data_IF_691272085225
#
_entry.id   IF_691272085225
#
_cell.length_a   1.000
_cell.length_b   1.000
_cell.length_c   1.000
_cell.angle_alpha   90.00
_cell.angle_beta   90.00
_cell.angle_gamma   90.00
#
_symmetry.space_group_name_H-M   'P 1'
#
loop_
_entity.id
_entity.type
_entity.pdbx_description
1 polymer ?
#
# COMPACT_ATOMS: atom_id res chain seq x y z
N UNK A 1 0.42 -18.36 -9.59
CA UNK A 1 0.21 -16.97 -9.53
C UNK A 1 0.56 -16.09 -11.06
N UNK A 2 -0.14 -15.50 -11.57
CA UNK A 2 0.56 -14.78 -12.81
C UNK A 2 -0.18 -13.13 -12.28
N UNK A 3 1.09 -11.99 -12.46
CA UNK A 3 1.01 -10.98 -12.38
C UNK A 3 0.85 -9.96 -13.88
N UNK A 4 -0.47 -9.37 -13.83
CA UNK A 4 -0.39 -9.05 -15.30
C UNK A 4 0.06 -7.60 -14.70
N UNK A 5 0.58 -6.70 -16.06
CA UNK A 5 0.83 -5.30 -16.58
C UNK A 5 -0.39 -4.67 -15.84
N UNK A 6 -1.68 -4.86 -16.25
CA UNK A 6 -3.02 -4.11 -15.46
C UNK A 6 -2.38 -4.16 -13.90
N UNK A 7 -2.91 -4.99 -13.52
CA UNK A 7 -2.70 -5.56 -11.95
C UNK A 7 -1.49 -4.64 -11.54
N UNK A 8 -0.48 -4.65 -11.95
CA UNK A 8 0.58 -3.86 -11.34
C UNK A 8 0.34 -2.54 -11.75
N UNK A 9 0.01 -1.68 -12.74
CA UNK A 9 -0.45 -0.15 -13.27
C UNK A 9 -1.22 -0.05 -12.31
N UNK A 10 -2.38 -0.98 -11.87
CA UNK A 10 -3.48 0.21 -10.72
C UNK A 10 -2.95 0.37 -9.54
N UNK A 11 -1.71 -0.66 -9.32
CA UNK A 11 -1.15 0.09 -7.94
C UNK A 11 -0.37 1.56 -7.99
N UNK A 12 0.04 1.80 -8.94
CA UNK A 12 0.77 2.53 -8.78
C UNK A 12 0.47 4.27 -9.13
N UNK A 13 1.06 5.07 -8.22
CA UNK A 13 0.48 6.43 -8.38
C UNK A 13 0.61 6.88 -9.51
N UNK A 14 1.65 6.98 -10.73
CA UNK A 14 1.58 7.24 -11.97
C UNK A 14 0.74 7.20 -13.03
N UNK A 15 -0.54 5.95 -12.38
CA UNK A 15 -1.59 5.44 -13.65
C UNK A 15 -2.07 6.42 -14.19
N UNK A 16 -2.86 6.06 -15.47
CA UNK A 16 -2.09 4.92 -16.32
C UNK A 16 -0.69 5.77 -17.00
N UNK A 17 0.11 6.04 -16.76
CA UNK A 17 1.60 6.74 -17.42
C UNK A 17 2.10 5.88 -16.65
N UNK A 18 3.23 5.52 -17.74
CA UNK A 18 3.77 4.43 -18.05
C UNK A 18 5.43 4.87 -17.22
N UNK A 19 6.07 5.11 -16.62
CA UNK A 19 7.67 4.64 -15.88
C UNK A 19 8.44 3.95 -16.54
N UNK A 20 9.37 4.47 -16.42
CA UNK A 20 10.61 4.41 -17.08
C UNK A 20 10.90 2.98 -16.33
N UNK A 21 10.84 2.73 -15.04
CA UNK A 21 11.41 2.04 -14.20
C UNK A 21 10.23 0.65 -14.16
N UNK A 22 8.92 0.83 -14.96
CA UNK A 22 7.68 -0.12 -14.50
C UNK A 22 8.51 -1.65 -14.58
N UNK A 23 8.88 -1.27 -16.05
CA UNK A 23 9.45 -3.31 -16.36
C UNK A 23 10.40 -3.68 -15.36
N UNK A 24 10.85 -2.67 -14.53
CA UNK A 24 11.59 -3.15 -13.46
C UNK A 24 11.12 -3.85 -12.46
N UNK A 25 10.38 -3.25 -11.96
CA UNK A 25 9.47 -3.35 -10.72
C UNK A 25 8.23 -4.27 -10.99
N UNK A 26 7.85 -4.87 -12.10
CA UNK A 26 6.96 -5.61 -13.07
C UNK A 26 7.56 -7.05 -12.62
N UNK A 27 9.24 -6.96 -13.17
CA UNK A 27 9.75 -7.67 -12.73
C UNK A 27 10.09 -8.43 -11.44
N UNK A 28 10.38 -7.55 -11.01
CA UNK A 28 10.75 -7.72 -9.13
C UNK A 28 8.92 -8.74 -8.78
N UNK A 29 7.97 -7.87 -8.76
CA UNK A 29 6.84 -8.91 -8.35
C UNK A 29 6.42 -10.31 -9.03
N UNK A 30 6.66 -10.48 -10.50
CA UNK A 30 6.56 -12.11 -11.31
C UNK A 30 8.19 -12.52 -10.39
N UNK A 31 8.92 -12.05 -9.79
CA UNK A 31 9.72 -13.06 -9.38
C UNK A 31 9.52 -13.23 -7.76
N UNK A 32 8.28 -12.28 -6.97
CA UNK A 32 8.13 -12.73 -5.57
C UNK A 32 7.08 -13.58 -5.74
N UNK A 33 6.30 -13.64 -7.05
CA UNK A 33 4.63 -14.40 -7.38
C UNK A 33 5.50 -15.93 -7.49
N UNK A 34 6.52 -15.99 -7.82
CA UNK A 34 7.52 -17.12 -8.66
C UNK A 34 7.76 -17.77 -7.06
N UNK A 35 8.52 -17.41 -5.74
CA UNK A 35 8.37 -17.71 -5.00
C UNK A 35 8.04 -17.78 -3.91
N UNK A 36 6.25 -17.25 -4.13
CA UNK A 36 5.43 -17.89 -3.85
C UNK A 36 4.54 -19.77 -3.80
N UNK A 37 4.79 -19.36 -5.14
CA UNK A 37 4.08 -20.69 -5.90
C UNK A 37 5.06 -21.92 -5.50
N UNK A 38 6.14 -21.67 -5.18
CA UNK A 38 7.23 -22.62 -4.76
C UNK A 38 7.26 -22.86 -2.85
N UNK A 39 6.38 -21.60 -2.38
CA UNK A 39 6.32 -22.19 -1.24
C UNK A 39 4.89 -23.22 -0.69
N UNK A 40 5.03 -24.04 0.18
CA UNK A 40 4.05 -24.63 0.86
C UNK A 40 2.76 -23.51 1.77
N UNK A 41 3.13 -22.86 1.93
CA UNK A 41 2.80 -21.90 2.96
C UNK A 41 1.57 -21.25 2.00
N UNK A 42 0.21 -21.12 2.50
CA UNK A 42 -1.07 -20.87 2.11
C UNK A 42 -1.09 -20.82 0.41
N UNK A 43 -0.56 -22.02 0.31
CA UNK A 43 -0.90 -22.03 -1.42
C UNK A 43 -2.65 -22.25 -1.88
N UNK A 44 -3.26 -22.82 -1.02
CA UNK A 44 -4.59 -22.76 -1.35
C UNK A 44 -5.47 -21.28 -1.24
N UNK A 45 -4.32 -20.32 -0.92
CA UNK A 45 -5.31 -19.12 -0.56
C UNK A 45 -5.29 -18.60 -2.05
N UNK A 46 -7.09 -17.74 -2.16
CA UNK A 46 -6.94 -17.15 -3.35
C UNK A 46 -6.13 -16.29 -4.27
N UNK A 47 -5.54 -16.51 -5.33
CA UNK A 47 -4.99 -16.11 -5.86
C UNK A 47 -4.86 -14.39 -6.06
N UNK A 48 -5.83 -13.81 -5.91
CA UNK A 48 -6.64 -12.23 -5.56
C UNK A 48 -5.86 -11.62 -5.05
N UNK A 49 -5.98 -12.37 -3.14
CA UNK A 49 -5.20 -11.89 -2.02
C UNK A 49 -3.74 -12.13 -2.38
N UNK A 50 -3.27 -13.43 -2.33
CA UNK A 50 -1.43 -13.76 -3.08
C UNK A 50 -1.28 -12.65 -3.85
N UNK A 51 -1.48 -12.19 -5.21
CA UNK A 51 -1.50 -11.05 -6.07
C UNK A 51 -1.38 -9.79 -5.74
N UNK A 52 -2.52 -9.54 -4.34
CA UNK A 52 -2.29 -8.34 -3.82
C UNK A 52 -1.45 -8.38 -2.15
N UNK A 53 -0.86 -9.28 -2.20
CA UNK A 53 0.22 -9.25 -1.11
C UNK A 53 1.54 -9.11 -1.83
N UNK A 54 1.97 -9.40 -2.81
CA UNK A 54 2.96 -9.70 -3.89
C UNK A 54 3.39 -8.25 -4.61
N UNK A 55 2.22 -7.17 -5.20
CA UNK A 55 2.26 -6.22 -5.46
C UNK A 55 1.89 -4.91 -3.86
N UNK A 56 1.59 -5.60 -3.08
CA UNK A 56 1.79 -4.44 -1.67
C UNK A 56 3.45 -4.55 -1.55
N UNK A 57 3.96 -5.65 -1.19
CA UNK A 57 5.53 -6.09 -0.69
C UNK A 57 6.31 -4.97 -2.11
N UNK A 58 5.89 -5.36 -3.36
CA UNK A 58 6.82 -4.71 -4.58
C UNK A 58 6.25 -2.94 -4.05
N UNK A 59 5.35 -2.76 -3.53
CA UNK A 59 4.83 -1.36 -3.53
C UNK A 59 5.78 -0.66 -2.47
N UNK A 60 5.96 -1.66 -1.54
CA UNK A 60 6.97 -0.87 0.18
C UNK A 60 8.14 -0.91 -0.85
N UNK A 61 9.15 -1.98 -1.50
CA UNK A 61 9.91 -1.61 -2.32
C UNK A 61 10.32 -0.73 -2.65
N UNK A 62 9.17 -0.32 -3.87
CA UNK A 62 9.30 1.34 -4.29
C UNK A 62 9.44 2.33 -3.65
N UNK A 63 8.55 2.44 -2.45
CA UNK A 63 8.97 3.75 -1.78
C UNK A 63 9.58 3.84 -0.62
N UNK A 64 10.32 2.49 -0.40
CA UNK A 64 11.69 2.60 0.43
C UNK A 64 13.21 3.10 -0.88
N UNK A 65 13.04 2.55 -2.02
CA UNK A 65 13.77 2.95 -2.80
C UNK A 65 13.84 4.59 -3.32
N UNK A 66 12.82 4.93 -3.22
CA UNK A 66 12.60 6.12 -3.49
C UNK A 66 12.20 7.24 -2.75
N UNK A 67 12.50 6.81 -1.64
CA UNK A 67 12.42 7.45 -0.27
C UNK A 67 10.90 8.45 -0.39
N UNK A 68 10.12 7.66 -0.74
CA UNK A 68 8.81 8.17 -1.21
C UNK A 68 7.93 8.58 -0.16
N UNK A 69 8.12 8.62 1.21
CA UNK A 69 7.70 9.01 2.30
C UNK A 69 6.88 7.98 2.99
N UNK A 70 5.81 7.34 2.28
CA UNK A 70 4.56 6.51 2.98
C UNK A 70 5.15 5.75 3.88
N UNK A 71 5.81 4.83 3.71
CA UNK A 71 7.11 4.01 4.89
C UNK A 71 7.00 4.90 6.28
N UNK A 72 7.99 5.48 5.55
CA UNK A 72 8.73 6.39 6.52
C UNK A 72 8.01 6.95 7.91
N UNK A 73 6.72 7.63 6.98
CA UNK A 73 5.91 8.83 7.87
C UNK A 73 5.46 7.48 9.06
N UNK A 74 4.77 5.97 8.09
CA UNK A 74 3.89 5.20 8.94
C UNK A 74 5.02 5.09 9.96
N UNK A 75 6.25 4.23 10.16
CA UNK A 75 6.88 3.97 10.72
C UNK A 75 7.40 4.88 12.06
N UNK A 76 7.83 6.14 11.67
CA UNK A 76 8.08 7.16 12.23
C UNK A 76 6.69 7.34 13.55
N UNK A 77 5.49 7.48 12.83
CA UNK A 77 4.27 7.74 13.50
C UNK A 77 4.22 6.01 14.39
N UNK A 78 4.46 5.26 14.01
CA UNK A 78 3.99 4.14 15.13
C UNK A 78 5.22 4.04 15.96
N UNK A 79 6.38 3.84 15.65
CA UNK A 79 7.59 4.19 16.94
C UNK A 79 7.27 5.61 18.13
N UNK A 80 7.09 6.59 17.23
CA UNK A 80 6.53 7.42 18.34
C UNK A 80 5.38 7.02 19.34
N UNK A 81 4.07 6.35 19.10
CA UNK A 81 3.01 5.71 19.68
C UNK A 81 3.06 4.79 20.50
N UNK A 82 4.37 3.66 19.80
CA UNK A 82 4.35 2.52 20.16
C UNK A 82 5.88 1.69 20.55
N UNK A 83 6.52 2.69 20.28
CA UNK A 83 7.88 1.96 20.59
C UNK A 83 8.77 1.09 19.90
N UNK A 84 7.84 1.12 18.76
CA UNK A 84 8.65 -0.11 17.94
C UNK A 84 8.03 0.65 16.16
N UNK A 85 8.98 0.52 15.27
CA UNK A 85 8.52 0.78 13.86
C UNK A 85 7.79 0.49 13.18
N UNK A 86 7.05 -0.87 13.45
CA UNK A 86 5.73 -2.02 12.93
C UNK A 86 5.49 -2.53 14.17
N UNK A 87 3.96 -3.37 14.28
CA UNK A 87 3.02 -3.40 15.19
C UNK A 87 3.82 -4.86 15.29
N UNK A 88 3.49 -5.37 16.27
CA UNK A 88 3.78 -6.94 16.35
C UNK A 88 5.42 -7.56 16.29
N UNK A 89 6.18 -6.71 15.96
CA UNK A 89 7.83 -6.81 16.00
C UNK A 89 8.43 -5.75 16.19
N UNK A 90 9.59 -6.44 17.12
CA UNK A 90 10.43 -5.30 17.89
C UNK A 90 11.71 -5.34 16.78
N UNK A 91 12.23 -4.03 17.27
CA UNK A 91 13.59 -3.68 16.76
C UNK A 91 14.43 -4.34 16.41
N UNK A 92 14.79 -5.14 15.69
CA UNK A 92 15.97 -6.31 15.64
C UNK A 92 17.32 -5.09 15.84
N UNK A 93 18.13 -5.99 16.03
CA UNK A 93 19.38 -5.04 15.95
C UNK A 93 20.41 -4.91 15.11
N UNK A 94 20.03 -5.39 13.67
CA UNK A 94 19.84 -5.03 12.93
C UNK A 94 19.25 -3.83 11.84
N UNK A 95 18.33 -3.88 12.62
CA UNK A 95 17.05 -2.73 11.98
C UNK A 95 17.50 -1.48 11.47
N UNK A 96 17.49 -1.26 10.05
CA UNK A 96 17.91 0.52 9.79
C UNK A 96 16.80 0.87 9.48
N UNK A 97 16.48 2.06 10.38
CA UNK A 97 15.26 2.82 9.84
C UNK A 97 15.35 3.49 8.54
N UNK A 98 14.36 3.86 8.29
CA UNK A 98 13.75 3.82 6.47
C UNK A 98 14.49 2.93 5.37
N UNK A 99 14.92 2.44 5.66
CA UNK A 99 15.76 1.10 5.19
C UNK A 99 14.97 -0.33 4.67
N UNK A 100 15.75 -0.75 3.93
CA UNK A 100 14.59 -2.28 3.51
C UNK A 100 14.99 -3.20 4.98
N UNK A 101 14.41 -3.46 5.51
CA UNK A 101 14.01 -4.59 6.73
C UNK A 101 13.21 -5.73 6.59
N UNK A 102 13.82 -6.89 6.82
CA UNK A 102 12.75 -8.06 7.49
C UNK A 102 11.40 -7.99 7.89
N UNK A 103 11.57 -7.05 9.08
CA UNK A 103 10.43 -7.38 10.03
C UNK A 103 9.52 -5.96 9.20
N UNK A 104 9.73 -5.15 8.29
CA UNK A 104 9.04 -4.26 7.58
C UNK A 104 8.42 -5.16 6.25
N UNK A 105 8.85 -6.19 5.83
CA UNK A 105 8.64 -7.12 5.06
C UNK A 105 7.36 -8.26 5.48
N UNK A 106 7.53 -8.32 6.25
CA UNK A 106 6.87 -9.37 6.94
C UNK A 106 5.48 -8.92 7.58
N UNK A 107 5.59 -7.36 8.15
CA UNK A 107 4.76 -7.15 8.68
C UNK A 107 3.71 -6.11 7.13
N UNK A 108 4.69 -6.09 6.16
CA UNK A 108 3.48 -6.09 4.70
C UNK A 108 2.65 -6.94 4.42
N UNK A 109 3.43 -8.24 4.55
CA UNK A 109 2.35 -9.49 3.77
C UNK A 109 1.08 -9.59 4.62
N UNK A 110 1.66 -9.71 6.19
CA UNK A 110 0.41 -10.29 7.14
C UNK A 110 -0.26 -8.85 7.18
N UNK A 111 -0.32 -7.54 7.39
CA UNK A 111 -0.97 -6.72 7.07
C UNK A 111 -1.65 -6.49 5.81
N UNK A 112 -1.18 -6.97 4.53
CA UNK A 112 -2.58 -7.00 3.16
C UNK A 112 -3.09 -8.16 3.70
N UNK A 113 -2.76 -9.22 4.30
CA UNK A 113 -3.75 -10.70 4.46
C UNK A 113 -5.04 -10.33 5.46
N UNK A 114 -4.55 -9.31 6.55
CA UNK A 114 -5.49 -9.60 7.76
C UNK A 114 -6.38 -7.71 7.47
N UNK A 115 -5.25 -6.86 6.88
CA UNK A 115 -5.71 -5.70 7.11
C UNK A 115 -7.17 -5.13 6.32
N UNK A 116 -7.81 -5.66 5.42
CA UNK A 116 -8.72 -6.15 4.15
C UNK A 116 -10.15 -6.18 5.23
N UNK A 117 -10.16 -7.02 6.56
CA UNK A 117 -11.14 -7.13 7.60
C UNK A 117 -11.90 -8.55 6.83
N UNK A 118 -11.46 -8.95 5.97
CA UNK A 118 -11.85 -10.53 5.80
C UNK A 118 -11.78 -11.59 7.00
N UNK A 119 -12.05 -12.56 6.98
CA UNK A 119 -12.20 -13.67 7.67
C UNK A 119 -10.87 -14.53 7.90
N UNK A 120 -9.37 -13.67 7.72
CA UNK A 120 -8.04 -14.47 7.60
C UNK A 120 -7.74 -14.05 9.12
N UNK A 121 -8.38 -14.79 9.71
CA UNK A 121 -6.97 -14.74 11.23
C UNK A 121 -5.57 -15.63 10.94
N UNK A 122 -4.87 -14.72 10.76
CA UNK A 122 -3.29 -14.96 10.53
C UNK A 122 -2.71 -14.47 11.75
N UNK A 123 -1.61 -15.06 12.08
CA UNK A 123 -0.76 -15.26 13.74
C UNK A 123 0.61 -14.45 12.67
N UNK A 124 1.22 -13.15 13.37
CA UNK A 124 1.83 -12.57 13.13
C UNK A 124 3.27 -13.18 13.19
N UNK A 125 3.39 -13.96 14.16
CA UNK A 125 4.31 -14.47 14.27
C UNK A 125 4.38 -15.76 13.47
N UNK A 126 3.29 -16.56 12.62
CA UNK A 126 3.68 -17.42 11.75
C UNK A 126 4.65 -18.27 10.84
N UNK A 127 5.06 -19.45 11.15
CA UNK A 127 6.63 -19.84 10.82
C UNK A 127 6.28 -19.87 9.43
N UNK A 128 5.31 -20.04 8.78
CA UNK A 128 5.61 -19.83 7.39
C UNK A 128 5.18 -18.28 6.68
N UNK A 129 4.57 -17.71 7.56
CA UNK A 129 4.90 -15.87 7.24
C UNK A 129 6.28 -15.44 7.04
N UNK A 130 7.06 -16.01 8.49
CA UNK A 130 8.65 -15.80 8.33
C UNK A 130 9.28 -16.03 7.30
N UNK A 131 9.07 -17.42 7.48
CA UNK A 131 9.59 -18.22 5.91
C UNK A 131 9.38 -17.65 4.41
N UNK A 132 8.28 -16.82 4.40
CA UNK A 132 7.85 -16.38 2.93
C UNK A 132 9.10 -14.99 3.00
N UNK A 133 8.23 -14.39 4.29
CA UNK A 133 8.98 -13.01 4.51
C UNK A 133 10.43 -13.29 4.49
N UNK A 134 11.21 -14.17 4.59
CA UNK A 134 12.41 -14.36 4.54
C UNK A 134 13.27 -14.68 3.44
N UNK A 135 12.07 -15.18 2.23
CA UNK A 135 12.65 -15.46 0.67
C UNK A 135 12.18 -14.05 0.13
N UNK A 136 11.53 -13.30 0.43
CA UNK A 136 10.74 -12.23 -0.07
C UNK A 136 12.10 -11.40 0.27
N UNK A 137 12.17 -10.91 1.06
CA UNK A 137 13.78 -9.95 1.68
C UNK A 137 15.25 -10.27 0.93
N UNK A 138 15.15 -11.51 1.12
CA UNK A 138 16.39 -11.84 0.19
C UNK A 138 16.52 -11.81 -1.49
N UNK A 139 15.07 -11.84 -1.55
CA UNK A 139 15.01 -11.11 -3.07
C UNK A 139 15.37 -9.62 -3.30
N UNK A 140 14.67 -9.14 -2.49
CA UNK A 140 14.34 -7.52 -2.30
C UNK A 140 15.81 -6.96 -2.31
N UNK A 141 16.69 -7.20 -1.08
CA UNK A 141 18.10 -6.85 -0.71
C UNK A 141 19.13 -7.09 -1.95
N UNK A 142 19.01 -8.70 -2.52
CA UNK A 142 19.76 -8.85 -3.83
C UNK A 142 20.03 -7.68 -5.01
N UNK A 143 18.51 -7.18 -4.67
CA UNK A 143 18.29 -5.97 -6.17
C UNK A 143 18.14 -4.55 -5.15
N UNK A 144 18.27 -4.49 -4.34
CA UNK A 144 18.71 -3.29 -3.39
C UNK A 144 19.20 -1.99 -3.67
N UNK A 145 20.40 -2.19 -3.71
CA UNK A 145 21.76 -1.67 -4.44
C UNK A 145 21.57 -1.12 -5.80
N UNK A 146 21.08 -2.00 -6.61
CA UNK A 146 20.67 -1.64 -8.15
C UNK A 146 19.29 -1.65 -8.58
N UNK A 147 18.32 -1.19 -7.97
CA UNK A 147 16.58 -0.83 -7.87
C UNK A 147 16.82 0.53 -8.41
N UNK A 148 16.17 1.05 -9.72
CA UNK A 148 16.11 2.16 -10.88
C UNK A 148 14.93 3.11 -9.39
N UNK A 149 15.29 4.10 -8.90
CA UNK A 149 14.57 5.04 -8.38
C UNK A 149 13.06 5.10 -9.05
N UNK A 150 11.92 4.97 -8.71
CA UNK A 150 10.66 4.82 -9.26
C UNK A 150 10.29 6.51 -8.80
N UNK A 151 10.65 7.66 -9.45
CA UNK A 151 10.21 8.93 -8.93
C UNK A 151 8.57 8.98 -9.04
N UNK A 152 7.73 8.95 -9.07
CA UNK A 152 6.37 8.77 -9.01
C UNK A 152 5.74 8.32 -7.79
N UNK A 153 6.44 7.87 -6.33
CA UNK A 153 6.51 7.72 -5.50
C UNK A 153 7.10 9.00 -4.58
N UNK A 154 7.60 10.06 -5.59
CA UNK A 154 8.46 10.78 -4.59
C UNK A 154 7.63 12.35 -4.71
N UNK A 155 6.20 12.42 -4.27
CA UNK A 155 5.76 13.62 -4.11
C UNK A 155 5.59 14.38 -2.89
N UNK A 156 6.50 13.98 -2.01
CA UNK A 156 7.12 14.75 -1.16
C UNK A 156 8.32 16.08 -1.51
N UNK A 157 7.94 17.16 -1.62
CA UNK A 157 8.78 18.08 -1.99
C UNK A 157 8.56 18.61 -3.90
N UNK A 158 7.37 18.13 -4.03
CA UNK A 158 6.94 18.53 -5.57
C UNK A 158 5.63 19.48 -5.55
N UNK A 159 4.52 19.10 -4.22
CA UNK A 159 3.76 19.80 -4.01
C UNK A 159 3.50 20.54 -2.93
N UNK A 160 3.06 21.73 -2.14
CA UNK A 160 2.46 22.39 -1.75
C UNK A 160 1.00 22.19 -1.41
N UNK A 161 0.72 21.62 -0.24
CA UNK A 161 -0.95 21.40 0.37
C UNK A 161 -1.26 22.62 0.36
N UNK A 162 -0.71 24.29 0.80
CA UNK A 162 -1.40 25.14 1.16
C UNK A 162 -1.44 25.94 -0.42
N UNK A 163 -0.85 25.45 -1.34
CA UNK A 163 -0.80 26.12 -2.50
C UNK A 163 -2.08 25.76 -4.11
N UNK A 164 -2.84 26.41 -4.13
CA UNK A 164 -4.05 26.10 -5.02
C UNK A 164 -3.75 25.72 -6.58
N UNK A 165 -2.63 25.72 -6.73
CA UNK A 165 -2.24 25.59 -8.05
C UNK A 165 -1.34 23.89 -8.23
N UNK A 166 -1.36 23.20 -6.57
CA UNK A 166 -1.26 21.69 -6.78
C UNK A 166 -2.47 20.99 -6.50
N UNK A 167 -3.93 21.76 -6.26
CA UNK A 167 -4.87 20.92 -5.92
C UNK A 167 -4.86 19.90 -6.58
N UNK A 168 -4.96 19.64 -8.08
CA UNK A 168 -5.17 18.60 -8.63
C UNK A 168 -4.26 17.83 -8.19
N UNK A 169 -3.16 17.57 -8.33
CA UNK A 169 -2.00 16.43 -8.11
C UNK A 169 -2.22 16.21 -6.67
N UNK A 170 -2.49 16.65 -5.56
CA UNK A 170 -2.65 16.29 -4.32
C UNK A 170 -4.24 15.13 -4.31
N UNK A 171 -5.17 16.09 -5.17
CA UNK A 171 -6.06 15.13 -5.30
C UNK A 171 -5.74 13.68 -6.11
N UNK A 172 -5.17 13.77 -6.81
CA UNK A 172 -4.64 12.46 -8.12
C UNK A 172 -4.06 11.69 -7.10
N UNK A 173 -2.97 12.17 -5.79
CA UNK A 173 -2.00 11.62 -4.96
C UNK A 173 -3.17 10.95 -3.68
N UNK A 174 -4.05 11.69 -3.01
CA UNK A 174 -4.80 11.51 -2.28
C UNK A 174 -5.90 10.14 -2.71
N UNK A 175 -6.19 10.18 -4.07
CA UNK A 175 -6.83 9.17 -4.35
C UNK A 175 -6.09 8.08 -4.40
N UNK A 176 -4.86 7.93 -5.32
CA UNK A 176 -4.36 6.82 -5.39
C UNK A 176 -3.72 6.35 -3.61
N UNK A 177 -3.29 7.30 -2.57
CA UNK A 177 -2.89 7.10 -1.66
C UNK A 177 -3.79 6.30 -0.87
N UNK A 178 -5.29 6.32 -1.07
CA UNK A 178 -6.42 5.93 -0.01
C UNK A 178 -6.42 4.85 -1.17
N UNK A 179 -6.79 4.49 -2.27
CA UNK A 179 -7.42 3.68 -2.58
C UNK A 179 -6.55 2.18 -3.50
N UNK A 180 -5.20 3.03 -3.31
CA UNK A 180 -4.14 1.93 -4.20
C UNK A 180 -2.69 1.40 -3.63
N UNK A 181 -2.58 2.50 -2.98
CA UNK A 181 -1.29 2.44 -1.96
C UNK A 181 -1.30 1.16 -1.22
N UNK A 182 0.08 0.21 -1.34
CA UNK A 182 0.42 -0.57 -0.82
C UNK A 182 -0.41 -1.04 0.48
N UNK A 183 0.17 0.03 1.08
CA UNK A 183 -0.37 0.57 3.06
C UNK A 183 -1.30 0.61 3.40
N UNK A 184 -2.37 1.48 2.86
CA UNK A 184 -3.87 2.08 2.85
C UNK A 184 -5.02 0.93 2.61
N UNK A 185 -4.60 0.61 1.20
CA UNK A 185 -5.46 0.04 0.31
C UNK A 185 -6.20 -1.42 1.28
N UNK A 186 -5.69 -1.99 1.67
CA UNK A 186 -6.04 -3.18 2.40
C UNK A 186 -7.52 -2.94 3.46
N UNK A 187 -6.92 -1.71 4.35
CA UNK A 187 -8.38 -0.98 4.89
C UNK A 187 -9.41 -0.82 4.10
N UNK A 188 -8.93 -0.21 3.13
CA UNK A 188 -9.40 0.74 2.69
C UNK A 188 -10.46 -0.11 1.65
N UNK A 189 -10.24 -1.53 1.22
CA UNK A 189 -11.26 -2.11 0.51
C UNK A 189 -12.17 -2.65 1.94
N UNK A 190 -12.20 -2.56 2.65
CA UNK A 190 -12.98 -2.74 3.96
C UNK A 190 -14.38 -1.18 3.97
N UNK A 191 -14.23 -0.26 3.47
CA UNK A 191 -14.53 0.50 3.45
C UNK A 191 -15.16 0.69 2.58
N UNK A 192 -14.91 0.15 0.76
CA UNK A 192 -15.66 0.05 -0.27
C UNK A 192 -16.66 -1.11 0.34
N UNK A 193 -16.41 -2.20 0.65
CA UNK A 193 -17.57 -3.55 0.82
C UNK A 193 -18.91 -2.97 1.91
N UNK A 194 -18.09 -2.05 2.50
CA UNK A 194 -19.48 -1.52 3.84
C UNK A 194 -19.99 -0.24 2.24
N UNK A 195 -20.05 0.34 2.06
CA UNK A 195 -20.39 1.10 0.93
C UNK A 195 -21.16 0.39 -0.24
N UNK A 196 -21.39 -0.86 -0.30
CA UNK A 196 -21.17 -1.36 -1.51
C UNK A 196 -22.77 -1.08 -1.57
N UNK A 197 -23.84 -1.55 -0.72
CA UNK A 197 -24.88 -0.91 -0.67
C UNK A 197 -25.73 0.13 -0.93
N UNK A 198 -25.18 1.04 -0.47
CA UNK A 198 -25.07 2.51 -0.87
C UNK A 198 -24.63 2.42 -2.36
N UNK A 199 -23.92 1.99 -3.20
CA UNK A 199 -23.75 2.57 -4.16
C UNK A 199 -24.43 1.55 -5.25
N UNK A 200 -24.97 0.44 -4.89
CA UNK A 200 -26.14 -0.39 -5.43
C UNK A 200 -27.48 0.43 -5.46
N UNK A 201 -27.77 0.93 -4.56
CA UNK A 201 -29.22 1.71 -4.40
C UNK A 201 -29.23 3.17 -4.93
N UNK A 202 -28.01 4.01 -5.07
CA UNK A 202 -27.57 4.82 -5.85
C UNK A 202 -27.48 4.63 -7.73
N UNK A 203 -27.18 3.60 -7.99
CA UNK A 203 -27.21 2.99 -9.54
C UNK A 203 -28.70 2.41 -9.68
N UNK A 204 -29.57 1.77 -8.75
CA UNK A 204 -30.54 1.56 -9.13
C UNK A 204 -31.74 2.90 -9.02
N UNK A 205 -31.33 4.19 -8.44
CA UNK A 205 -32.28 5.17 -8.52
C UNK A 205 -31.85 5.98 -9.70
N UNK A 206 -30.79 6.06 -9.51
CA UNK A 206 -29.98 6.78 -11.13
C UNK A 206 -29.85 6.26 -12.27
N UNK A 207 -29.83 4.76 -12.17
CA UNK A 207 -29.87 4.17 -14.05
C UNK A 207 -28.13 4.36 -13.93
N UNK A 208 -27.58 3.50 -14.70
CA UNK A 208 -26.33 2.86 -14.74
C UNK A 208 -25.42 4.63 -15.06
N UNK A 209 -25.97 4.76 -16.58
CA UNK A 209 -25.24 6.15 -16.92
C UNK A 209 -25.25 7.43 -16.05
N UNK A 210 -25.96 7.97 -15.51
CA UNK A 210 -26.61 8.67 -14.61
C UNK A 210 -26.08 8.61 -12.90
N UNK A 211 -25.58 7.31 -12.62
CA UNK A 211 -24.91 6.83 -11.08
C UNK A 211 -23.35 7.53 -11.39
N UNK A 212 -22.86 7.57 -12.42
CA UNK A 212 -21.38 7.80 -12.34
C UNK A 212 -20.68 8.63 -11.39
N UNK A 213 -21.78 10.10 -11.56
CA UNK A 213 -20.93 11.34 -10.64
C UNK A 213 -21.55 10.69 -9.42
N UNK A 214 -22.22 10.23 -9.13
CA UNK A 214 -22.56 10.01 -7.51
C UNK A 214 -21.86 8.69 -6.72
N UNK A 215 -21.80 7.95 -7.81
CA UNK A 215 -20.05 6.95 -7.04
C UNK A 215 -18.75 7.79 -7.01
N UNK A 216 -18.77 8.58 -7.98
CA UNK A 216 -17.40 9.57 -7.93
C UNK A 216 -17.77 10.37 -6.68
N UNK A 217 -18.87 11.14 -5.90
CA UNK A 217 -18.92 11.73 -4.74
C UNK A 217 -19.14 10.98 -3.61
N UNK A 218 -19.53 9.66 -3.42
CA UNK A 218 -19.58 8.44 -2.55
C UNK A 218 -17.85 8.17 -2.49
N UNK A 219 -17.03 7.73 -3.56
CA UNK A 219 -15.66 7.64 -3.19
C UNK A 219 -14.96 8.90 -2.88
N UNK A 220 -15.13 9.98 -3.37
CA UNK A 220 -14.56 10.98 -2.53
C UNK A 220 -15.06 11.08 -1.26
N UNK A 221 -16.35 11.16 -0.87
CA UNK A 221 -16.62 11.53 0.35
C UNK A 221 -16.05 10.63 1.79
N UNK A 222 -16.17 9.39 1.33
CA UNK A 222 -15.24 7.94 1.63
C UNK A 222 -13.76 8.21 2.23
N UNK A 223 -13.21 8.88 0.77
CA UNK A 223 -11.71 9.10 0.56
C UNK A 223 -11.61 10.10 1.95
N UNK A 224 -12.26 11.04 2.20
CA UNK A 224 -11.75 12.22 2.91
C UNK A 224 -12.33 12.09 4.26
N UNK A 225 -13.42 11.08 4.53
CA UNK A 225 -13.67 11.18 6.07
C UNK A 225 -13.85 9.79 6.43
N UNK A 226 -13.35 8.88 6.18
CA UNK A 226 -12.98 7.55 6.11
C UNK A 226 -11.58 7.23 6.78
N UNK A 227 -11.17 6.86 8.16
CA UNK A 227 -9.46 6.66 8.25
C UNK A 227 -9.55 5.02 7.75
N UNK A 228 -7.79 5.49 7.33
CA UNK A 228 -7.42 4.20 6.61
C UNK A 228 -5.59 3.70 6.73
N UNK A 229 -5.57 2.85 6.59
CA UNK A 229 -4.02 2.16 7.20
C UNK A 229 -3.39 1.65 8.24
N UNK A 230 -2.67 0.94 8.44
CA UNK A 230 -2.21 0.54 10.11
C UNK A 230 -2.56 1.10 11.31
N UNK A 231 -2.48 2.58 10.40
CA UNK A 231 -3.05 3.56 12.07
C UNK A 231 -3.84 4.50 11.43
N UNK A 232 -5.04 4.24 12.17
CA UNK A 232 -6.73 4.75 11.52
C UNK A 232 -6.25 6.65 11.11
N UNK A 233 -5.81 7.03 10.46
CA UNK A 233 -5.81 8.01 10.33
C UNK A 233 -6.75 8.69 8.93
N UNK A 234 -7.12 9.66 8.94
CA UNK A 234 -7.87 10.24 7.77
C UNK A 234 -6.85 10.41 6.64
N UNK A 235 -7.05 10.55 5.42
CA UNK A 235 -6.72 11.29 3.89
C UNK A 235 -5.72 12.35 4.33
N UNK A 236 -6.16 13.42 4.57
CA UNK A 236 -6.21 14.80 5.10
C UNK A 236 -4.63 14.57 5.94
N UNK A 237 -4.38 13.71 7.28
CA UNK A 237 -3.57 13.63 8.30
C UNK A 237 -2.59 12.44 7.66
N UNK A 238 -2.76 11.62 6.45
CA UNK A 238 -1.31 10.68 5.75
C UNK A 238 -1.16 11.87 5.10
N UNK A 239 -2.00 12.98 3.85
CA UNK A 239 -0.88 13.86 3.40
C UNK A 239 -0.43 14.85 4.46
N UNK A 240 -0.51 15.50 5.51
CA UNK A 240 0.53 15.85 6.12
C UNK A 240 1.13 15.54 6.56
N UNK A 241 1.14 14.26 7.31
CA UNK A 241 2.37 13.03 7.88
C UNK A 241 3.41 13.16 6.47
N UNK A 242 3.18 13.21 5.10
CA UNK A 242 3.70 12.79 4.44
C UNK A 242 4.59 13.89 3.72
N UNK A 243 4.04 14.84 3.03
CA UNK A 243 4.12 15.81 2.63
C UNK A 243 5.06 17.42 3.35
N UNK A 244 4.23 17.26 4.45
CA UNK A 244 4.63 18.44 5.53
C UNK A 244 5.41 17.64 6.78
N UNK A 245 5.57 16.60 6.68
CA UNK A 245 6.34 15.41 7.64
C UNK A 245 5.41 16.23 9.19
N UNK A 246 4.61 16.57 9.29
CA UNK A 246 3.75 16.96 10.78
C UNK A 246 3.23 15.46 11.32
N UNK A 247 3.77 15.10 12.59
CA UNK A 247 3.03 13.97 13.09
C UNK A 247 1.53 14.87 13.79
N UNK A 248 0.73 13.57 13.72
CA UNK A 248 -0.42 13.90 14.30
C UNK A 248 -0.28 14.27 16.00
N UNK A 249 -1.43 14.50 16.45
CA UNK A 249 -1.35 15.04 17.90
C UNK A 249 -1.73 13.74 18.58
#
# INVERSE_FOLDING_TARGET
MEITVKDYMERQPGNPQVAETDRYYLWIAMRLAKLWDESPWLREMEDDMRRDVVLAVTGYFQDVVADGGLWRSFSRLHDKRHGSPVPHYGRSDDYVDYELNLDDVRFVIWWTIVGEGRDYSLDPQDEGLNALSTAFHMLLDSEYEQAPVPRQFCIAGEVDLENPADARRIYDYAYWLYWRSYLLRPSSLAVMDRAMPEAHALIARAGEHDARPLLQDLNDRLMSTEPAGPIPLTTAQWLRLIIDDVLPE
#
